data_IF_890573878082
#
_entry.id   IF_890573878082
#
_cell.length_a   1.000
_cell.length_b   1.000
_cell.length_c   1.000
_cell.angle_alpha   90.00
_cell.angle_beta   90.00
_cell.angle_gamma   90.00
#
_symmetry.space_group_name_H-M   'P 1'
#
loop_
_entity.id
_entity.type
_entity.pdbx_description
1 polymer ?
#
# COMPACT_ATOMS: atom_id res chain seq x y z
N UNK A 1 -95.63 -66.40 14.78
CA UNK A 1 -96.44 -65.55 14.64
C UNK A 1 -95.96 -63.92 13.79
N UNK A 2 -96.06 -63.30 12.82
CA UNK A 2 -95.94 -61.99 12.43
C UNK A 2 -96.50 -61.28 13.26
N UNK A 3 -95.91 -60.03 13.39
CA UNK A 3 -95.43 -58.73 12.56
C UNK A 3 -95.34 -57.76 13.09
N UNK A 4 -94.25 -57.02 12.32
CA UNK A 4 -94.81 -56.12 11.58
C UNK A 4 -94.27 -54.62 12.91
N UNK A 5 -93.16 -53.48 12.28
CA UNK A 5 -93.38 -52.00 12.59
C UNK A 5 -92.17 -51.10 12.38
N UNK A 6 -92.15 -50.52 11.32
CA UNK A 6 -91.89 -49.14 10.54
C UNK A 6 -90.48 -48.61 11.00
N UNK A 7 -89.72 -48.75 10.70
CA UNK A 7 -88.71 -46.81 10.23
C UNK A 7 -89.37 -45.78 10.15
N UNK A 8 -89.52 -44.66 10.49
CA UNK A 8 -87.73 -43.85 10.05
C UNK A 8 -87.43 -42.68 10.74
N UNK A 9 -86.07 -42.26 10.08
CA UNK A 9 -85.88 -40.79 10.57
C UNK A 9 -84.99 -40.32 11.41
N UNK A 10 -83.89 -39.40 11.29
CA UNK A 10 -83.17 -38.47 10.47
C UNK A 10 -83.42 -37.45 12.02
N UNK A 11 -81.94 -36.93 12.43
CA UNK A 11 -81.65 -35.80 12.52
C UNK A 11 -80.44 -35.85 12.68
N UNK A 12 -80.28 -34.42 11.94
CA UNK A 12 -78.54 -34.07 11.43
C UNK A 12 -77.95 -32.55 12.87
N UNK A 13 -77.10 -32.99 13.08
CA UNK A 13 -76.09 -31.91 14.30
C UNK A 13 -74.89 -32.02 13.73
N UNK A 14 -74.56 -31.07 12.44
CA UNK A 14 -73.82 -29.74 12.63
C UNK A 14 -72.46 -29.36 13.42
N UNK A 15 -71.55 -29.61 12.38
CA UNK A 15 -70.83 -28.77 12.32
C UNK A 15 -70.28 -28.06 13.90
N UNK A 16 -68.61 -28.47 14.08
CA UNK A 16 -67.90 -27.73 15.39
C UNK A 16 -66.27 -28.17 14.72
N UNK A 17 -65.93 -26.64 13.33
CA UNK A 17 -64.59 -26.88 13.02
C UNK A 17 -63.57 -26.05 14.65
N UNK A 18 -63.07 -27.37 14.61
CA UNK A 18 -61.86 -27.04 15.62
C UNK A 18 -60.98 -26.69 14.79
N UNK A 19 -60.15 -25.35 14.42
CA UNK A 19 -59.36 -24.72 13.79
C UNK A 19 -58.17 -24.85 14.72
N UNK A 20 -57.26 -26.03 14.61
CA UNK A 20 -55.71 -26.13 15.03
C UNK A 20 -55.25 -24.62 14.70
N UNK A 21 -54.72 -23.98 15.09
CA UNK A 21 -53.95 -23.07 15.45
C UNK A 21 -52.45 -23.21 14.69
N UNK A 22 -52.13 -22.79 14.07
CA UNK A 22 -50.60 -22.83 13.64
C UNK A 22 -49.91 -22.45 14.79
N UNK A 23 -49.16 -23.08 15.25
CA UNK A 23 -48.11 -22.74 16.09
C UNK A 23 -47.18 -21.36 15.65
N UNK A 24 -47.56 -20.31 15.27
CA UNK A 24 -46.20 -19.25 14.98
C UNK A 24 -44.96 -20.12 15.28
N UNK A 25 -44.17 -20.67 14.68
CA UNK A 25 -42.94 -21.00 14.54
C UNK A 25 -42.27 -19.38 14.85
N UNK A 26 -41.82 -18.98 15.80
CA UNK A 26 -40.85 -17.68 16.16
C UNK A 26 -39.81 -17.50 15.47
N UNK A 27 -39.03 -16.38 15.26
CA UNK A 27 -38.15 -16.40 14.15
C UNK A 27 -37.15 -16.92 13.69
N UNK A 28 -36.73 -18.13 13.82
CA UNK A 28 -35.41 -18.46 13.36
C UNK A 28 -34.74 -17.66 12.52
N UNK A 29 -35.04 -16.37 12.29
CA UNK A 29 -33.94 -15.15 11.86
C UNK A 29 -32.92 -14.87 12.49
N UNK A 30 -33.37 -15.18 13.89
CA UNK A 30 -32.34 -13.96 14.95
C UNK A 30 -31.27 -14.43 15.56
N UNK A 31 -31.46 -15.61 15.56
CA UNK A 31 -30.01 -16.54 16.21
C UNK A 31 -28.46 -16.45 14.71
N UNK A 32 -29.09 -16.87 13.51
CA UNK A 32 -28.55 -16.67 12.13
C UNK A 32 -27.77 -15.01 12.03
N UNK A 33 -28.70 -13.89 12.29
CA UNK A 33 -28.78 -12.21 11.97
C UNK A 33 -27.90 -12.21 13.20
N UNK A 34 -27.73 -12.92 14.89
CA UNK A 34 -26.82 -12.46 15.69
C UNK A 34 -25.24 -13.26 15.61
N UNK A 35 -25.54 -13.92 14.71
CA UNK A 35 -23.91 -15.10 14.26
C UNK A 35 -23.47 -13.73 13.21
N UNK A 36 -24.21 -13.62 12.13
CA UNK A 36 -23.21 -12.70 11.37
C UNK A 36 -23.22 -11.08 11.61
N UNK A 37 -23.74 -10.58 12.75
CA UNK A 37 -23.90 -9.74 13.24
C UNK A 37 -22.16 -9.70 14.45
N UNK A 38 -22.20 -10.95 15.26
CA UNK A 38 -21.19 -11.33 15.75
C UNK A 38 -19.77 -11.71 14.98
N UNK A 39 -19.90 -12.47 14.10
CA UNK A 39 -18.89 -12.93 12.37
C UNK A 39 -18.21 -11.27 12.28
N UNK A 40 -19.01 -10.43 11.68
CA UNK A 40 -18.70 -9.06 11.13
C UNK A 40 -18.06 -8.23 12.17
N UNK A 41 -18.67 -8.39 13.48
CA UNK A 41 -17.67 -7.28 14.47
C UNK A 41 -16.61 -8.10 14.54
N UNK A 42 -16.48 -9.72 15.25
CA UNK A 42 -14.83 -9.96 15.01
C UNK A 42 -14.10 -10.14 13.59
N UNK A 43 -14.82 -9.91 13.08
CA UNK A 43 -13.43 -9.68 11.48
C UNK A 43 -13.25 -8.25 11.60
N UNK A 44 -14.15 -7.36 11.99
CA UNK A 44 -13.91 -6.10 12.13
C UNK A 44 -12.77 -5.50 13.34
N UNK A 45 -13.06 -6.13 14.49
CA UNK A 45 -12.06 -5.88 15.42
C UNK A 45 -10.46 -6.73 14.94
N UNK A 46 -10.53 -7.75 14.48
CA UNK A 46 -8.98 -8.35 13.94
C UNK A 46 -8.85 -7.39 12.87
N UNK A 47 -9.66 -7.06 12.29
CA UNK A 47 -9.04 -5.92 10.79
C UNK A 47 -8.70 -4.68 11.62
N UNK A 48 -9.22 -4.17 12.75
CA UNK A 48 -8.52 -3.14 13.36
C UNK A 48 -7.07 -3.31 14.37
N UNK A 49 -7.47 -4.86 14.69
CA UNK A 49 -5.59 -5.12 15.32
C UNK A 49 -4.87 -4.89 14.69
N UNK A 50 -5.05 -6.14 13.54
CA UNK A 50 -3.76 -6.46 12.70
C UNK A 50 -3.28 -4.92 11.84
N UNK A 51 -4.58 -3.58 11.64
CA UNK A 51 -3.82 -2.46 11.23
C UNK A 51 -3.44 -1.34 12.28
N UNK A 52 -3.77 -2.11 14.02
CA UNK A 52 -2.98 -1.03 14.34
C UNK A 52 -1.74 -1.82 14.96
N UNK A 53 -1.90 -2.57 14.92
CA UNK A 53 -0.11 -3.43 15.24
C UNK A 53 0.59 -3.60 14.02
N UNK A 54 0.50 -2.90 12.37
CA UNK A 54 1.22 -3.01 11.74
C UNK A 54 1.20 -1.42 11.33
N UNK A 55 0.85 -0.49 12.16
CA UNK A 55 0.64 0.98 12.22
C UNK A 55 2.14 1.02 13.34
N UNK A 56 1.90 0.37 14.55
CA UNK A 56 2.91 -0.04 15.87
C UNK A 56 4.21 -0.54 15.11
N UNK A 57 4.08 -1.74 14.38
CA UNK A 57 5.57 -2.11 13.60
C UNK A 57 6.04 -1.10 12.82
N UNK A 58 5.38 -0.21 11.86
CA UNK A 58 5.74 0.64 11.31
C UNK A 58 6.60 1.97 11.98
N UNK A 59 5.66 2.61 13.05
CA UNK A 59 6.29 3.41 14.07
C UNK A 59 7.36 2.59 14.77
N UNK A 60 7.83 1.81 14.90
CA UNK A 60 8.79 0.98 16.00
C UNK A 60 9.58 1.33 14.94
N UNK A 61 9.65 0.64 13.90
CA UNK A 61 10.72 0.77 12.74
C UNK A 61 11.23 2.04 11.58
N UNK A 62 10.25 2.85 11.78
CA UNK A 62 10.72 4.25 11.32
C UNK A 62 11.38 5.07 12.73
N UNK A 63 11.11 4.97 13.92
CA UNK A 63 11.66 5.69 15.19
C UNK A 63 13.16 4.61 15.48
N UNK A 64 13.17 3.20 14.63
CA UNK A 64 14.77 2.91 14.87
C UNK A 64 15.19 2.05 13.70
N UNK A 65 15.08 2.84 12.66
CA UNK A 65 15.78 2.93 11.38
C UNK A 65 16.89 4.30 11.05
N UNK A 66 18.13 4.26 11.32
CA UNK A 66 19.18 5.44 10.89
C UNK A 66 18.81 5.65 9.61
N UNK A 67 19.53 6.94 9.23
CA UNK A 67 20.01 6.82 7.66
C UNK A 67 21.09 6.08 7.98
N UNK A 68 21.56 5.39 6.86
CA UNK A 68 22.43 4.76 7.16
C UNK A 68 23.64 5.52 6.00
N UNK A 69 25.07 5.09 6.11
CA UNK A 69 26.29 6.04 5.36
C UNK A 69 25.98 6.36 3.80
N UNK A 70 25.77 7.22 3.48
CA UNK A 70 25.66 6.88 1.70
C UNK A 70 27.05 6.25 1.08
N UNK A 71 26.80 5.08 0.18
CA UNK A 71 27.42 4.92 -0.75
C UNK A 71 29.15 5.39 -0.77
N UNK A 72 29.97 5.08 -0.90
CA UNK A 72 31.28 5.46 -0.99
C UNK A 72 31.61 5.93 -2.34
N UNK A 73 31.01 4.96 -2.84
CA UNK A 73 31.03 4.98 -4.61
C UNK A 73 30.38 6.14 -5.41
N UNK A 74 29.01 6.38 -4.79
CA UNK A 74 28.60 7.71 -5.26
C UNK A 74 28.62 8.88 -4.68
N UNK A 75 29.84 8.96 -3.66
CA UNK A 75 30.11 10.12 -3.23
C UNK A 75 31.65 10.60 -4.45
N UNK A 76 32.05 9.48 -5.17
CA UNK A 76 33.02 9.87 -5.87
C UNK A 76 33.01 10.71 -6.81
N UNK A 77 33.74 11.62 -7.67
CA UNK A 77 33.64 12.60 -8.89
C UNK A 77 34.43 12.14 -9.54
N UNK A 78 35.05 12.32 -11.25
CA UNK A 78 35.89 12.18 -11.89
C UNK A 78 37.28 13.31 -11.65
N UNK A 79 38.24 12.50 -11.14
CA UNK A 79 39.40 13.90 -11.13
C UNK A 79 39.83 14.30 -12.60
N UNK A 80 39.88 15.66 -13.15
CA UNK A 80 40.57 16.07 -14.23
C UNK A 80 42.11 16.36 -14.03
N UNK A 81 43.02 16.19 -14.63
CA UNK A 81 44.34 16.72 -15.07
C UNK A 81 44.86 17.36 -16.11
N UNK A 82 45.16 18.50 -16.36
CA UNK A 82 45.06 19.62 -16.93
C UNK A 82 46.36 19.91 -17.46
N UNK A 83 47.33 20.08 -18.42
CA UNK A 83 48.52 20.75 -18.71
C UNK A 83 48.68 22.02 -17.81
N UNK A 84 50.01 22.69 -18.32
CA UNK A 84 50.11 24.08 -17.24
C UNK A 84 49.53 25.15 -17.77
N UNK A 85 48.48 24.63 -18.88
CA UNK A 85 47.29 26.19 -19.67
C UNK A 85 46.39 25.73 -18.65
N UNK A 86 45.97 24.80 -18.22
CA UNK A 86 44.85 25.20 -17.46
C UNK A 86 43.46 24.67 -18.11
N UNK A 87 43.55 24.88 -19.58
CA UNK A 87 42.58 24.36 -20.22
C UNK A 87 42.83 22.97 -20.98
N UNK A 88 43.73 22.87 -21.51
CA UNK A 88 43.94 21.02 -22.41
C UNK A 88 44.06 20.47 -20.95
N UNK A 89 43.12 19.41 -21.83
CA UNK A 89 42.97 17.84 -20.74
C UNK A 89 44.11 17.16 -20.78
N UNK A 90 44.94 16.87 -20.17
CA UNK A 90 46.25 15.43 -19.70
C UNK A 90 45.38 14.41 -19.60
N UNK A 91 44.05 13.93 -18.76
CA UNK A 91 43.91 13.07 -18.39
C UNK A 91 42.99 12.63 -17.39
N UNK A 92 42.38 11.80 -17.45
CA UNK A 92 40.88 11.60 -15.70
C UNK A 92 41.27 10.54 -14.80
N UNK A 93 40.96 10.70 -13.87
CA UNK A 93 41.24 9.71 -12.49
C UNK A 93 39.72 9.58 -11.92
N UNK A 94 39.32 7.91 -12.15
CA UNK A 94 37.87 7.94 -11.91
C UNK A 94 37.76 6.50 -11.10
N UNK A 95 36.81 6.21 -10.17
CA UNK A 95 36.19 4.45 -9.56
C UNK A 95 35.00 4.98 -10.52
N UNK A 96 34.42 6.00 -11.25
CA UNK A 96 33.34 6.32 -11.91
C UNK A 96 33.17 7.16 -12.54
N UNK A 97 32.36 7.14 -13.94
CA UNK A 97 32.92 8.33 -14.84
C UNK A 97 31.73 9.36 -14.10
N UNK A 98 31.27 9.81 -13.07
CA UNK A 98 30.69 10.79 -12.93
C UNK A 98 31.18 12.14 -12.70
N UNK A 99 30.02 13.27 -12.96
CA UNK A 99 30.72 14.39 -13.12
C UNK A 99 29.14 15.52 -12.66
N UNK A 100 29.31 15.89 -11.20
CA UNK A 100 28.05 16.07 -10.51
C UNK A 100 28.17 17.99 -11.11
N UNK A 101 27.07 17.86 -11.60
CA UNK A 101 26.18 19.28 -11.91
C UNK A 101 25.27 20.07 -11.10
N UNK A 102 25.50 21.36 -11.08
CA UNK A 102 24.54 21.72 -9.74
C UNK A 102 23.23 21.71 -10.38
N UNK A 103 21.86 22.10 -9.63
CA UNK A 103 20.32 21.47 -10.39
C UNK A 103 20.32 22.95 -11.42
N UNK A 104 20.30 23.79 -11.23
CA UNK A 104 20.65 25.29 -11.87
C UNK A 104 21.42 25.10 -13.55
N UNK A 105 22.18 23.87 -13.44
CA UNK A 105 23.05 23.88 -14.98
C UNK A 105 22.31 22.88 -15.55
N UNK A 106 21.30 22.20 -15.10
CA UNK A 106 20.58 20.69 -15.27
C UNK A 106 19.63 22.04 -16.35
N UNK A 107 19.71 21.47 -17.64
CA UNK A 107 18.47 21.83 -18.49
C UNK A 107 17.04 21.37 -18.21
N UNK A 108 16.10 22.42 -18.03
CA UNK A 108 14.71 22.24 -17.07
C UNK A 108 14.26 21.42 -18.65
N UNK A 109 14.17 21.70 -19.29
CA UNK A 109 13.43 20.01 -20.24
C UNK A 109 13.69 19.08 -19.99
N UNK A 110 14.85 18.37 -19.04
CA UNK A 110 15.63 17.14 -18.83
C UNK A 110 14.82 16.93 -17.34
N UNK A 111 14.75 17.77 -16.84
CA UNK A 111 14.63 17.60 -15.50
C UNK A 111 13.11 17.51 -15.34
N UNK A 112 12.01 18.30 -16.48
CA UNK A 112 10.92 18.39 -16.89
C UNK A 112 10.45 16.65 -17.50
N UNK A 113 11.39 16.07 -18.22
CA UNK A 113 10.96 14.70 -19.04
C UNK A 113 11.20 14.05 -17.92
N UNK A 114 12.29 13.69 -17.00
CA UNK A 114 12.53 12.71 -16.08
C UNK A 114 11.23 12.87 -14.95
N UNK A 115 10.47 13.51 -14.59
CA UNK A 115 9.87 13.93 -13.51
C UNK A 115 8.50 13.55 -14.55
N UNK A 116 8.26 14.07 -15.55
CA UNK A 116 6.74 13.63 -16.12
C UNK A 116 6.90 11.82 -16.12
N UNK A 117 8.10 11.41 -17.00
CA UNK A 117 8.28 9.58 -17.49
C UNK A 117 8.06 8.93 -15.97
N UNK A 118 9.15 9.47 -14.86
CA UNK A 118 9.30 8.60 -13.67
C UNK A 118 8.37 8.96 -12.43
N UNK A 119 7.69 10.27 -12.16
CA UNK A 119 6.98 10.40 -11.05
C UNK A 119 6.49 11.66 -11.32
N UNK A 120 5.16 11.72 -11.90
CA UNK A 120 4.32 13.02 -11.94
C UNK A 120 4.15 13.64 -11.03
N UNK A 121 4.28 13.43 -10.19
CA UNK A 121 3.37 13.85 -8.46
C UNK A 121 4.40 14.06 -7.90
N UNK A 122 5.91 14.68 -8.73
CA UNK A 122 6.93 14.47 -7.72
C UNK A 122 6.93 15.73 -7.02
N UNK A 123 6.60 17.20 -7.06
CA UNK A 123 6.83 17.85 -6.69
C UNK A 123 5.66 18.45 -5.35
N UNK A 124 4.58 17.28 -5.38
CA UNK A 124 3.87 17.73 -4.02
C UNK A 124 3.73 16.10 -3.28
N UNK A 125 4.37 15.09 -4.33
CA UNK A 125 4.44 14.04 -3.00
C UNK A 125 5.31 14.14 -2.18
N UNK A 126 5.48 13.57 -0.61
CA UNK A 126 6.09 13.38 0.34
C UNK A 126 7.22 12.45 0.07
N UNK A 127 7.66 11.94 -0.79
CA UNK A 127 8.36 11.47 -0.87
C UNK A 127 8.27 9.93 -1.70
N UNK A 128 6.67 9.37 -1.64
CA UNK A 128 6.43 8.39 -1.55
C UNK A 128 5.15 8.09 -2.49
N UNK A 129 4.31 7.30 -3.56
CA UNK A 129 3.39 7.57 -4.45
C UNK A 129 2.21 6.57 -3.16
N UNK A 130 1.26 7.59 -2.77
CA UNK A 130 0.21 7.23 -1.69
C UNK A 130 -1.17 6.78 -2.95
N UNK A 131 -0.84 6.73 -3.69
CA UNK A 131 -1.70 6.31 -4.85
C UNK A 131 -1.67 5.27 -5.08
N UNK A 132 0.09 4.59 -5.56
CA UNK A 132 1.03 3.68 -6.06
C UNK A 132 0.97 2.60 -4.73
N UNK A 133 0.92 3.00 -3.64
CA UNK A 133 0.70 1.98 -2.73
C UNK A 133 -0.40 1.39 -2.16
N UNK A 134 -1.64 1.93 -2.48
CA UNK A 134 -2.85 1.94 -2.66
C UNK A 134 -3.11 0.95 -3.86
N UNK A 135 -2.33 1.33 -5.06
CA UNK A 135 -2.89 0.37 -5.77
C UNK A 135 -2.35 -0.88 -6.30
N UNK A 136 -0.90 -1.29 -5.00
CA UNK A 136 -0.23 -2.24 -5.20
C UNK A 136 -1.00 -3.11 -4.13
N UNK A 137 -1.27 -2.48 -3.13
CA UNK A 137 -1.54 -3.22 -2.09
C UNK A 137 -3.21 -4.03 -2.38
N UNK A 138 -3.82 -3.07 -3.50
CA UNK A 138 -4.92 -3.48 -3.54
C UNK A 138 -5.25 -4.90 -5.36
N UNK A 139 -3.51 -4.62 -5.38
CA UNK A 139 -3.49 -5.49 -6.66
C UNK A 139 -2.74 -7.26 -6.08
N UNK A 140 -2.07 -6.90 -4.63
CA UNK A 140 -1.91 -8.26 -4.35
C UNK A 140 -3.29 -8.88 -3.37
N UNK A 141 -4.66 -8.17 -3.17
CA UNK A 141 -5.03 -8.26 -2.11
C UNK A 141 -6.36 -8.95 -3.41
N UNK A 142 -6.38 -8.36 -4.92
CA UNK A 142 -6.91 -9.48 -6.19
C UNK A 142 -5.90 -10.52 -6.23
N UNK A 143 -5.19 -11.08 -5.53
CA UNK A 143 -4.10 -11.89 -6.65
C UNK A 143 -3.26 -11.68 -7.89
N UNK A 144 -3.03 -10.60 -8.38
CA UNK A 144 -2.35 -9.77 -8.93
C UNK A 144 -0.51 -9.36 -8.46
N UNK A 145 -0.11 -9.00 -9.59
CA UNK A 145 1.44 -9.31 -8.77
C UNK A 145 1.63 -7.29 -8.28
N UNK A 146 2.62 -7.23 -7.57
CA UNK A 146 2.77 -5.92 -6.99
C UNK A 146 3.47 -5.07 -7.97
N UNK A 147 2.61 -4.04 -8.18
CA UNK A 147 2.50 -3.26 -9.45
C UNK A 147 4.02 -1.87 -9.27
N UNK A 148 4.64 -1.57 -9.92
CA UNK A 148 5.23 -1.04 -9.79
C UNK A 148 5.17 0.79 -9.56
N UNK A 149 5.24 1.93 -8.73
CA UNK A 149 5.21 3.29 -8.21
C UNK A 149 6.36 3.57 -7.85
N UNK A 150 7.35 3.26 -7.34
CA UNK A 150 8.30 3.51 -6.63
C UNK A 150 8.68 5.26 -6.98
N UNK A 151 8.56 6.31 -6.26
CA UNK A 151 8.79 7.71 -6.43
C UNK A 151 10.25 8.30 -6.71
N UNK A 152 11.20 8.67 -7.45
CA UNK A 152 12.20 9.64 -7.38
C UNK A 152 13.07 9.24 -6.17
N UNK A 153 12.12 10.48 -5.41
CA UNK A 153 13.15 10.16 -3.81
C UNK A 153 13.25 8.67 -2.89
N UNK A 154 12.40 7.60 -3.47
CA UNK A 154 12.43 6.12 -3.56
C UNK A 154 13.81 5.50 -4.18
N UNK A 155 13.88 5.83 -5.34
CA UNK A 155 15.09 5.28 -6.37
C UNK A 155 16.06 5.70 -5.82
N UNK A 156 16.43 7.29 -6.08
CA UNK A 156 17.57 7.68 -5.38
C UNK A 156 17.99 7.11 -3.66
N UNK A 157 17.26 6.97 -3.19
CA UNK A 157 18.08 6.43 -1.73
C UNK A 157 18.29 5.06 -2.35
N UNK A 158 17.30 4.08 -3.06
CA UNK A 158 18.26 2.95 -3.65
C UNK A 158 19.52 3.03 -3.77
N UNK A 159 19.55 3.82 -4.87
CA UNK A 159 20.75 4.45 -5.50
C UNK A 159 22.07 4.66 -4.47
N UNK A 160 21.56 5.43 -3.26
CA UNK A 160 22.49 6.35 -2.78
C UNK A 160 23.17 5.27 -1.38
N UNK A 161 22.22 4.06 -0.88
CA UNK A 161 22.65 3.51 0.11
C UNK A 161 22.88 2.14 -0.13
N UNK A 162 22.74 1.68 -1.25
CA UNK A 162 22.57 0.13 -1.65
C UNK A 162 22.81 -1.00 -1.13
N UNK A 163 21.09 -0.84 -0.67
CA UNK A 163 20.61 -2.02 0.72
C UNK A 163 20.50 -3.47 -0.09
N UNK A 164 21.07 -4.51 0.28
CA UNK A 164 20.92 -5.60 0.04
C UNK A 164 20.31 -6.75 0.67
N UNK A 165 19.17 -5.94 1.09
CA UNK A 165 18.43 -6.83 2.38
C UNK A 165 17.21 -7.38 1.83
N UNK A 166 16.32 -8.69 1.89
CA UNK A 166 15.50 -9.32 1.12
C UNK A 166 14.57 -7.74 0.70
N UNK A 167 13.58 -8.43 -0.42
CA UNK A 167 13.10 -7.44 -1.07
C UNK A 167 12.02 -6.50 -0.77
N UNK A 168 11.28 -7.58 0.58
CA UNK A 168 10.19 -6.70 1.19
C UNK A 168 10.62 -5.89 2.43
N UNK A 169 11.67 -6.33 3.67
CA UNK A 169 12.21 -5.83 4.28
C UNK A 169 12.68 -4.56 4.01
N UNK A 170 13.51 -4.25 2.41
CA UNK A 170 14.24 -3.29 1.80
C UNK A 170 13.34 -2.93 1.34
N UNK A 171 12.50 -2.68 0.81
CA UNK A 171 11.21 -2.13 0.52
C UNK A 171 10.61 -0.67 1.63
N UNK A 172 10.42 -1.48 2.60
CA UNK A 172 9.65 -0.80 3.77
C UNK A 172 11.15 -0.29 4.03
N UNK A 173 12.39 -0.34 4.03
CA UNK A 173 13.17 0.36 4.17
C UNK A 173 13.32 1.77 3.57
N UNK A 174 12.95 1.57 2.48
CA UNK A 174 13.51 2.71 1.51
C UNK A 174 12.08 3.49 1.63
N UNK A 175 11.22 2.89 2.24
CA UNK A 175 9.81 3.72 2.28
C UNK A 175 9.84 4.78 3.59
N UNK A 176 10.44 3.92 4.49
CA UNK A 176 11.03 5.25 6.15
C UNK A 176 12.02 6.08 5.71
N UNK A 177 12.62 5.66 4.47
CA UNK A 177 13.95 7.03 4.10
C UNK A 177 13.05 7.94 3.40
N UNK A 178 12.50 7.58 2.68
CA UNK A 178 11.58 8.47 1.57
C UNK A 178 11.09 9.75 2.45
N UNK A 179 9.94 9.07 3.34
CA UNK A 179 9.42 9.57 4.58
C UNK A 179 10.60 10.17 5.18
N UNK A 180 11.51 10.51 5.60
CA UNK A 180 12.76 11.26 6.68
C UNK A 180 12.90 12.28 5.62
N UNK A 181 13.41 12.07 4.09
CA UNK A 181 14.32 12.76 3.25
C UNK A 181 13.19 13.41 2.74
N UNK A 182 12.18 12.90 2.44
CA UNK A 182 11.13 14.17 2.02
C UNK A 182 10.92 15.15 2.78
N UNK A 183 11.24 15.13 3.94
CA UNK A 183 10.90 16.29 5.24
C UNK A 183 12.49 16.90 5.35
N UNK A 184 13.19 16.43 5.19
CA UNK A 184 14.22 16.94 5.30
C UNK A 184 15.27 18.06 4.60
N UNK A 185 14.96 17.76 3.31
CA UNK A 185 15.70 18.18 1.93
C UNK A 185 14.29 18.37 1.26
N UNK A 186 14.99 20.02 0.52
CA UNK A 186 13.84 20.58 -0.54
C UNK A 186 13.71 19.32 -1.82
N UNK A 187 12.61 19.72 -2.35
CA UNK A 187 12.42 18.87 -3.79
C UNK A 187 13.44 18.99 -4.93
N UNK A 188 14.20 19.89 -5.06
CA UNK A 188 14.88 20.59 -5.98
C UNK A 188 16.49 19.81 -5.59
N UNK A 189 16.87 19.12 -4.05
CA UNK A 189 18.15 19.01 -3.74
C UNK A 189 17.83 17.15 -4.42
N UNK A 190 16.43 16.57 -3.66
CA UNK A 190 16.31 15.08 -4.11
C UNK A 190 16.15 14.90 -5.78
N UNK A 191 16.09 16.29 -6.45
CA UNK A 191 16.12 15.75 -7.80
C UNK A 191 17.11 15.98 -8.52
N UNK A 192 18.24 17.06 -7.93
CA UNK A 192 19.89 17.26 -8.44
C UNK A 192 20.65 15.97 -8.02
N UNK A 193 20.25 15.58 -6.81
CA UNK A 193 21.01 13.92 -5.69
C UNK A 193 20.86 12.81 -6.72
N UNK A 194 19.36 12.62 -7.28
CA UNK A 194 19.07 11.70 -8.43
C UNK A 194 18.80 11.88 -9.79
N UNK A 195 19.70 13.15 -10.52
CA UNK A 195 20.00 13.01 -11.58
C UNK A 195 21.39 13.17 -12.13
N UNK A 196 22.07 12.94 -10.60
CA UNK A 196 24.02 13.10 -10.54
C UNK A 196 24.61 11.82 -10.57
#
# INVERSE_FOLDING_TARGET
>A
MAQSGKRPAKATGKSGGGSKKPTKGGPKGSRAKRFWKRLGITVLVAFIVVGLSGMGAFFFLYATTDLPDPNSDFQTNTTFIYYRDGEERLGSLAVQNRQTIGYDEMPQLMKDAVVAAENRTFWEDPGFSVTGIARGAFSIATGGELQGGSTITQQYIKILYLDSGQRLSRKVRELMLAIKMGRELPKEEILEGYLN
#
